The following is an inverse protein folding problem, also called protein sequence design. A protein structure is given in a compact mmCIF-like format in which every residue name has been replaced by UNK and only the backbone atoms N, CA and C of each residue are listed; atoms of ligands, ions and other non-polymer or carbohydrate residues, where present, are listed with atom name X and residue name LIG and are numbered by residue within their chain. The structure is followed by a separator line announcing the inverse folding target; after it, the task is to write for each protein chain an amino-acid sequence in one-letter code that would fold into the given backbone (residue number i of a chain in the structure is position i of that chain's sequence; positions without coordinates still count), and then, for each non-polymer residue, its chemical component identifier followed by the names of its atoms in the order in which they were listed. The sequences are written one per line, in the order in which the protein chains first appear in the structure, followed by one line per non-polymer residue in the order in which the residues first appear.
data_IF_538294479441
#
_entry.id   IF_538294479441
#
_cell.length_a   1.000
_cell.length_b   1.000
_cell.length_c   1.000
_cell.angle_alpha   90.00
_cell.angle_beta   90.00
_cell.angle_gamma   90.00
#
_symmetry.space_group_name_H-M   'P 1'
#
loop_
_entity.id
_entity.type
_entity.pdbx_description
1 polymer ?
#
# COMPACT_ATOMS: atom_id res chain seq x y z
N UNK A 1 -48.72 16.26 -32.33
CA UNK A 1 -47.60 16.81 -32.58
C UNK A 1 -46.72 17.19 -31.54
N UNK A 2 -45.28 16.04 -31.84
CA UNK A 2 -43.96 15.92 -31.00
C UNK A 2 -43.68 17.21 -30.96
N UNK A 3 -43.70 18.46 -30.95
CA UNK A 3 -42.88 19.57 -31.07
C UNK A 3 -42.42 20.07 -29.38
N UNK A 4 -41.30 18.86 -28.96
CA UNK A 4 -40.19 19.51 -28.50
C UNK A 4 -40.02 20.51 -27.09
N UNK A 5 -40.95 20.30 -26.07
CA UNK A 5 -41.14 21.53 -24.92
C UNK A 5 -39.91 21.28 -24.45
N UNK A 6 -38.80 20.99 -24.59
CA UNK A 6 -37.70 21.52 -23.86
C UNK A 6 -37.52 22.95 -24.47
N UNK A 7 -37.33 23.68 -22.85
CA UNK A 7 -37.18 25.31 -23.34
C UNK A 7 -35.64 25.07 -22.87
N UNK A 8 -34.78 26.62 -23.39
CA UNK A 8 -33.56 26.16 -23.67
C UNK A 8 -32.60 26.25 -21.76
N UNK A 9 -33.58 27.24 -21.15
CA UNK A 9 -33.66 26.95 -19.74
C UNK A 9 -33.47 25.48 -19.23
N UNK A 10 -34.29 24.53 -19.88
CA UNK A 10 -34.42 22.81 -19.31
C UNK A 10 -33.47 22.61 -19.85
N UNK A 11 -32.85 22.51 -20.96
CA UNK A 11 -31.49 22.10 -21.79
C UNK A 11 -30.39 22.58 -20.86
N UNK A 12 -30.21 23.83 -20.39
CA UNK A 12 -29.05 24.22 -19.29
C UNK A 12 -29.10 23.56 -18.10
N UNK A 13 -30.61 23.63 -17.40
CA UNK A 13 -30.72 22.61 -16.32
C UNK A 13 -30.59 20.96 -16.11
N UNK A 14 -30.83 20.53 -17.21
CA UNK A 14 -30.50 19.09 -17.79
C UNK A 14 -28.86 18.77 -18.09
N UNK A 15 -28.27 20.19 -18.62
CA UNK A 15 -26.47 20.10 -18.87
C UNK A 15 -26.03 20.12 -17.42
N UNK A 16 -26.55 20.96 -16.34
CA UNK A 16 -25.69 21.20 -15.01
C UNK A 16 -25.87 19.75 -14.31
N UNK A 17 -27.18 19.51 -14.39
CA UNK A 17 -27.47 17.92 -13.46
C UNK A 17 -26.91 16.86 -13.96
N UNK A 18 -26.29 16.83 -15.48
CA UNK A 18 -25.61 15.63 -16.09
C UNK A 18 -24.40 15.56 -15.09
N UNK A 19 -23.86 17.01 -15.41
CA UNK A 19 -22.03 17.33 -15.46
C UNK A 19 -22.02 17.29 -13.30
N UNK A 20 -23.36 17.39 -12.45
CA UNK A 20 -22.96 17.48 -11.22
C UNK A 20 -23.20 15.62 -11.18
N UNK A 21 -23.94 15.25 -11.64
CA UNK A 21 -24.09 13.38 -11.32
C UNK A 21 -22.98 12.76 -11.87
N UNK A 22 -22.21 13.33 -12.69
CA UNK A 22 -21.06 12.68 -13.49
C UNK A 22 -20.00 12.79 -12.71
N UNK A 23 -19.64 14.25 -11.59
CA UNK A 23 -18.74 14.47 -10.72
C UNK A 23 -18.90 13.74 -9.46
N UNK A 24 -20.43 13.54 -9.16
CA UNK A 24 -20.65 12.79 -7.47
C UNK A 24 -20.13 11.03 -8.34
N UNK A 25 -20.43 10.56 -9.28
CA UNK A 25 -20.21 9.56 -9.65
C UNK A 25 -18.61 9.30 -9.43
N UNK A 26 -18.09 9.93 -9.75
CA UNK A 26 -16.56 9.80 -9.70
C UNK A 26 -15.96 10.05 -8.33
N UNK A 27 -16.87 10.79 -7.61
CA UNK A 27 -16.00 10.93 -6.04
C UNK A 27 -16.47 9.93 -5.78
N UNK A 28 -17.78 9.15 -5.90
CA UNK A 28 -17.97 7.96 -5.06
C UNK A 28 -17.10 6.55 -5.50
N UNK A 29 -16.89 6.66 -7.21
CA UNK A 29 -15.83 5.81 -7.22
C UNK A 29 -14.55 5.80 -6.78
N UNK A 30 -14.01 7.05 -7.00
CA UNK A 30 -12.68 7.28 -5.96
C UNK A 30 -12.86 7.02 -4.64
N UNK A 31 -13.47 7.00 -3.95
CA UNK A 31 -13.57 7.13 -2.34
C UNK A 31 -13.66 5.78 -2.27
N UNK A 32 -14.55 5.05 -3.32
CA UNK A 32 -15.05 3.45 -3.32
C UNK A 32 -13.27 2.32 -3.49
N UNK A 33 -12.64 3.07 -3.93
CA UNK A 33 -11.49 2.48 -4.45
C UNK A 33 -10.32 2.81 -3.48
N UNK A 34 -10.22 3.73 -2.82
CA UNK A 34 -9.60 4.27 -1.70
C UNK A 34 -9.83 3.22 -0.51
N UNK A 35 -10.94 3.19 -0.36
CA UNK A 35 -11.54 2.03 0.71
C UNK A 35 -10.97 0.58 0.61
N UNK A 36 -11.27 0.10 -0.43
CA UNK A 36 -10.91 -1.12 -0.86
C UNK A 36 -9.12 -1.16 -0.99
N UNK A 37 -8.33 -0.12 -1.20
CA UNK A 37 -7.02 0.08 -0.90
C UNK A 37 -6.76 0.27 0.76
N UNK A 38 -7.62 0.84 1.37
CA UNK A 38 -7.41 0.86 2.85
C UNK A 38 -7.68 -0.59 3.67
N UNK A 39 -8.72 -1.09 3.03
CA UNK A 39 -9.01 -2.12 3.76
C UNK A 39 -7.75 -3.43 3.74
N UNK A 40 -7.37 -3.77 2.64
CA UNK A 40 -6.74 -4.20 2.29
C UNK A 40 -4.69 -4.46 2.92
N UNK A 41 -4.48 -2.73 3.14
CA UNK A 41 -3.57 -2.18 3.79
C UNK A 41 -3.72 -2.92 5.27
N UNK A 42 -5.21 -2.22 6.14
CA UNK A 42 -4.98 -2.88 7.05
C UNK A 42 -5.28 -3.95 7.69
N UNK A 43 -5.83 -4.99 6.54
CA UNK A 43 -5.50 -6.59 6.65
C UNK A 43 -3.99 -6.86 6.55
N UNK A 44 -3.24 -6.47 5.87
CA UNK A 44 -2.04 -6.83 5.58
C UNK A 44 -1.31 -6.40 6.97
N UNK A 45 -1.00 -5.31 7.37
CA UNK A 45 -0.46 -4.67 8.31
C UNK A 45 -0.96 -5.20 10.04
N UNK A 46 -2.40 -5.60 9.70
CA UNK A 46 -2.62 -6.29 10.86
C UNK A 46 -2.26 -8.17 10.94
N UNK A 47 -1.72 -8.39 10.39
CA UNK A 47 -1.42 -9.88 10.05
C UNK A 47 0.32 -9.84 10.13
N UNK A 48 1.10 -8.66 9.32
CA UNK A 48 2.01 -8.52 9.96
C UNK A 48 2.59 -8.47 11.10
N UNK A 49 1.99 -6.98 11.60
CA UNK A 49 1.83 -6.68 13.11
C UNK A 49 1.93 -8.41 13.88
N UNK A 50 0.66 -9.11 13.89
CA UNK A 50 0.36 -10.49 14.65
C UNK A 50 1.92 -11.32 14.50
N UNK A 51 2.16 -11.61 13.16
CA UNK A 51 3.57 -12.53 12.89
C UNK A 51 4.71 -12.05 13.51
N UNK A 52 4.91 -10.39 13.91
CA UNK A 52 6.47 -10.00 14.00
C UNK A 52 5.99 -9.15 15.69
N UNK A 53 5.20 -9.07 16.38
CA UNK A 53 4.74 -8.29 17.18
C UNK A 53 6.13 -8.98 18.28
N UNK A 54 6.85 -10.15 18.30
CA UNK A 54 7.56 -10.24 19.55
C UNK A 54 8.96 -9.66 19.10
N UNK A 55 9.07 -8.86 17.51
CA UNK A 55 10.14 -8.64 17.32
C UNK A 55 10.38 -6.75 17.39
N UNK A 56 8.99 -6.28 17.62
CA UNK A 56 8.70 -4.83 17.91
C UNK A 56 8.47 -4.04 18.94
N UNK A 57 9.21 -3.00 18.95
CA UNK A 57 9.35 -2.29 20.40
C UNK A 57 7.47 -1.82 20.76
N UNK A 58 7.42 -2.17 21.79
CA UNK A 58 6.06 -1.78 22.78
C UNK A 58 5.31 -0.77 22.28
N UNK A 59 5.95 0.13 21.97
CA UNK A 59 5.95 1.69 21.50
C UNK A 59 5.31 1.84 19.37
N UNK A 60 5.96 0.63 19.10
CA UNK A 60 6.10 1.10 17.79
C UNK A 60 4.36 0.05 17.56
N UNK A 61 4.47 -1.22 18.49
CA UNK A 61 2.67 -2.08 18.15
C UNK A 61 1.94 -1.11 19.04
N UNK A 62 2.06 -0.37 19.67
CA UNK A 62 1.08 0.59 20.22
C UNK A 62 0.58 1.66 18.70
N UNK A 63 1.88 2.28 18.36
CA UNK A 63 1.41 2.99 17.35
C UNK A 63 0.76 2.46 16.26
N UNK A 64 0.97 1.60 15.55
CA UNK A 64 0.81 0.47 14.45
C UNK A 64 -0.96 0.45 14.92
N UNK A 65 -1.33 0.02 16.13
CA UNK A 65 -2.45 -0.61 16.15
C UNK A 65 -3.32 0.70 16.48
N UNK A 66 -2.92 2.06 17.08
CA UNK A 66 -3.64 2.76 16.80
C UNK A 66 -3.96 3.36 15.01
N UNK A 67 -3.16 3.86 14.28
CA UNK A 67 -2.75 3.76 12.70
C UNK A 67 -4.33 2.98 12.22
N UNK A 68 -4.11 1.39 12.76
CA UNK A 68 -5.41 0.33 12.18
C UNK A 68 -6.73 0.89 12.67
N UNK A 69 -6.32 1.08 13.41
CA UNK A 69 -8.04 1.66 14.19
C UNK A 69 -8.86 3.20 13.73
N UNK A 70 -7.67 3.76 13.60
CA UNK A 70 -8.12 5.19 12.97
C UNK A 70 -8.07 5.14 11.21
N UNK A 71 -7.57 4.05 10.45
CA UNK A 71 -8.34 4.11 9.35
C UNK A 71 -9.51 3.41 9.68
N UNK A 72 -9.96 2.64 10.34
CA UNK A 72 -11.22 2.18 10.47
C UNK A 72 -12.47 3.21 10.96
N UNK A 73 -11.73 3.82 11.63
CA UNK A 73 -12.89 4.75 12.06
C UNK A 73 -12.98 5.88 10.92
N UNK A 74 -11.86 6.12 10.07
CA UNK A 74 -11.87 6.58 9.28
C UNK A 74 -12.96 6.53 8.11
N UNK A 75 -12.83 4.91 7.67
CA UNK A 75 -13.65 4.27 6.57
C UNK A 75 -15.14 4.57 7.83
N UNK A 76 -15.23 3.82 8.69
CA UNK A 76 -16.79 3.98 8.99
C UNK A 76 -17.27 5.24 9.41
N UNK A 77 -17.22 6.30 9.55
CA UNK A 77 -17.30 7.01 9.48
C UNK A 77 -17.94 8.52 8.62
N UNK A 78 -17.41 7.41 7.56
CA UNK A 78 -17.86 8.12 5.96
C UNK A 78 -16.78 9.05 5.35
N UNK A 79 -15.39 9.08 6.42
CA UNK A 79 -14.25 10.28 6.15
C UNK A 79 -14.08 10.43 4.45
N UNK A 80 -13.74 12.13 4.40
CA UNK A 80 -13.43 12.68 3.44
C UNK A 80 -12.38 11.72 2.65
N UNK A 81 -11.85 11.44 0.83
CA UNK A 81 -11.11 11.28 0.39
C UNK A 81 -9.50 11.70 0.39
N UNK A 82 -9.98 12.60 1.38
CA UNK A 82 -8.32 14.04 1.74
C UNK A 82 -7.91 12.85 2.89
N UNK A 83 -9.10 12.61 3.85
CA UNK A 83 -9.22 11.80 5.20
C UNK A 83 -8.66 11.09 4.83
N UNK A 84 -9.13 10.06 4.19
CA UNK A 84 -8.95 8.29 4.04
C UNK A 84 -7.38 8.25 3.43
N UNK A 85 -6.77 9.43 2.24
CA UNK A 85 -5.29 9.30 1.87
C UNK A 85 -4.48 9.79 3.05
N UNK A 86 -4.63 10.89 3.96
CA UNK A 86 -3.69 11.16 4.89
C UNK A 86 -3.86 9.79 5.71
N UNK A 87 -4.90 9.26 6.54
CA UNK A 87 -4.52 8.25 7.13
C UNK A 87 -4.02 6.84 6.17
N UNK A 88 -4.53 6.38 5.43
CA UNK A 88 -3.85 5.74 5.11
C UNK A 88 -2.07 5.44 4.65
N UNK A 89 -1.54 7.12 4.52
CA UNK A 89 -0.34 7.07 3.84
C UNK A 89 0.63 6.83 6.04
N UNK A 90 0.23 7.38 6.82
CA UNK A 90 0.38 7.12 8.02
C UNK A 90 0.22 5.59 8.08
N UNK A 91 -0.80 4.61 8.02
CA UNK A 91 -0.71 3.12 8.19
C UNK A 91 0.26 2.54 7.38
N UNK A 92 0.32 2.88 6.07
CA UNK A 92 1.62 2.86 5.05
C UNK A 92 3.32 2.56 5.96
N UNK A 93 3.01 4.27 6.27
CA UNK A 93 4.46 4.06 7.44
C UNK A 93 4.49 3.30 8.21
N UNK A 94 3.65 3.05 9.13
CA UNK A 94 3.47 2.05 10.31
C UNK A 94 3.77 0.80 9.69
N UNK A 95 3.54 0.16 8.28
CA UNK A 95 3.92 -1.22 7.38
C UNK A 95 5.05 -1.51 7.37
N UNK A 96 6.07 0.16 6.90
CA UNK A 96 7.68 0.08 6.46
C UNK A 96 8.09 -0.34 7.70
N UNK A 97 7.81 0.70 8.97
CA UNK A 97 8.46 0.09 9.98
C UNK A 97 8.46 -1.18 10.48
N UNK A 98 7.92 -2.33 10.55
CA UNK A 98 7.62 -3.83 10.39
C UNK A 98 8.51 -4.01 9.65
N UNK A 99 8.53 -3.80 8.53
CA UNK A 99 9.51 -3.94 7.63
C UNK A 99 10.72 -3.86 7.58
N UNK A 100 11.05 -2.60 7.84
CA UNK A 100 12.15 -2.35 8.68
C UNK A 100 13.23 -2.95 9.51
N UNK A 101 11.87 -3.50 10.96
CA UNK A 101 12.68 -4.20 11.61
C UNK A 101 12.92 -5.53 11.30
N UNK A 102 12.15 -6.46 10.72
CA UNK A 102 12.52 -7.62 10.00
C UNK A 102 13.58 -7.54 8.83
N UNK A 103 14.06 -6.39 8.13
CA UNK A 103 15.45 -6.60 7.40
C UNK A 103 16.26 -6.02 8.15
N UNK A 104 16.62 -5.38 8.92
CA UNK A 104 17.32 -4.74 10.04
C UNK A 104 17.83 -6.49 10.78
N UNK A 105 16.45 -6.95 11.31
CA UNK A 105 16.83 -8.04 11.87
C UNK A 105 17.81 -9.35 11.49
N UNK A 106 17.19 -9.67 9.87
CA UNK A 106 17.92 -10.46 8.92
C UNK A 106 19.87 -9.69 8.27
N UNK A 107 19.64 -8.61 8.74
CA UNK A 107 21.25 -7.69 8.49
C UNK A 107 22.23 -8.07 9.80
N UNK A 108 21.67 -8.29 10.27
CA UNK A 108 22.33 -8.93 11.63
C UNK A 108 22.82 -10.35 12.07
N UNK A 109 21.92 -10.47 11.29
CA UNK A 109 22.76 -12.46 11.40
C UNK A 109 23.48 -12.78 9.64
N UNK A 110 23.80 -11.66 8.89
CA UNK A 110 24.52 -11.62 7.57
C UNK A 110 25.92 -10.97 7.77
N UNK A 111 26.41 -10.93 9.54
CA UNK A 111 27.81 -10.60 9.37
C UNK A 111 28.42 -12.34 9.35
N UNK A 112 28.43 -12.91 8.39
CA UNK A 112 29.23 -13.68 7.84
C UNK A 112 29.55 -14.45 6.59
N UNK A 113 30.34 -13.18 5.81
CA UNK A 113 30.57 -13.17 4.24
C UNK A 113 29.84 -13.79 2.64
N UNK A 114 30.28 -13.37 1.73
CA UNK A 114 30.43 -12.44 1.35
C UNK A 114 30.09 -12.20 -0.07
N UNK A 115 30.16 -10.76 -0.68
CA UNK A 115 29.81 -10.59 -1.85
C UNK A 115 30.66 -11.55 -3.17
N UNK A 116 29.95 -12.02 -3.42
CA UNK A 116 30.31 -12.54 -5.40
C UNK A 116 29.82 -11.87 -6.42
N UNK A 117 30.60 -11.39 -7.25
CA UNK A 117 30.40 -10.77 -8.57
C UNK A 117 29.77 -11.64 -9.28
N UNK A 118 28.82 -10.79 -10.30
CA UNK A 118 28.19 -11.58 -11.45
C UNK A 118 29.56 -11.97 -12.55
N UNK A 119 29.54 -12.86 -12.30
CA UNK A 119 30.87 -13.78 -13.68
C UNK A 119 29.87 -15.08 -14.40
N UNK A 120 29.23 -14.38 -15.44
CA UNK A 120 28.29 -15.24 -16.24
C UNK A 120 29.57 -16.05 -17.13
N UNK A 121 30.14 -16.99 -17.56
CA UNK A 121 30.67 -17.77 -18.38
C UNK A 121 32.01 -17.99 -18.39
N UNK A 122 32.84 -19.15 -18.72
CA UNK A 122 32.13 -20.68 -18.99
C UNK A 122 32.64 -21.48 -18.29
N UNK A 123 32.49 -22.79 -18.39
CA UNK A 123 32.81 -23.68 -17.56
C UNK A 123 33.61 -25.19 -19.07
N UNK A 124 33.72 -25.99 -18.85
CA UNK A 124 35.02 -26.47 -17.87
C UNK A 124 36.17 -27.31 -18.56
N UNK A 125 37.20 -28.03 -18.01
CA UNK A 125 38.20 -28.20 -17.36
C UNK A 125 39.81 -29.07 -18.15
N UNK A 126 40.82 -28.62 -17.54
CA UNK A 126 42.10 -30.01 -17.96
C UNK A 126 43.10 -30.16 -17.08
N UNK A 127 43.15 -29.63 -16.31
CA UNK A 127 44.45 -30.56 -15.44
C UNK A 127 45.76 -29.21 -14.76
N UNK A 128 46.22 -28.96 -13.89
CA UNK A 128 47.40 -29.81 -13.50
C UNK A 128 47.88 -30.69 -12.31
N UNK A 129 48.15 -31.98 -12.38
CA UNK A 129 48.32 -32.90 -11.42
C UNK A 129 49.72 -32.82 -10.73
N UNK A 130 50.46 -32.22 -10.42
CA UNK A 130 51.59 -32.35 -9.56
C UNK A 130 52.30 -33.90 -9.70
N UNK A 131 53.77 -33.68 -10.42
CA UNK A 131 54.57 -34.79 -9.08
C UNK A 131 56.06 -34.50 -9.90
N UNK A 132 56.97 -33.58 -8.86
CA UNK A 132 57.81 -34.28 -7.55
C UNK A 132 58.47 -35.56 -8.00
N UNK A 133 59.99 -35.02 -8.52
CA UNK A 133 61.33 -35.66 -8.69
C UNK A 133 62.24 -35.21 -9.25
#
# INVERSE_FOLDING_TARGET
TASSGITKAQIEKMIEEAEKHKLTDKIIRERAEIVVQAEGLIYATTRALAEFEKNLLPEDIETIKNDIELMKQCIDQGGSIEDLRKVMSNLESSAHRIAETLYGSISNQEQSTPSEKKEIEANPPSTPTSKQS
#
